data_IF_196252863557
#
_entry.id   IF_196252863557
#
_cell.length_a   1.000
_cell.length_b   1.000
_cell.length_c   1.000
_cell.angle_alpha   90.00
_cell.angle_beta   90.00
_cell.angle_gamma   90.00
#
_symmetry.space_group_name_H-M   'P 1'
#
loop_
_entity.id
_entity.type
_entity.pdbx_description
1 polymer ?
#
# COMPACT_ATOMS: atom_id res chain seq x y z
N UNK A 1 2.22 1.27 29.94
CA UNK A 1 3.33 1.10 29.32
C UNK A 1 3.71 0.36 28.09
N UNK A 2 4.02 1.64 26.77
CA UNK A 2 3.80 0.83 25.75
C UNK A 2 5.48 0.44 25.51
N UNK A 3 5.51 -0.76 25.04
CA UNK A 3 6.73 -1.10 24.96
C UNK A 3 7.03 -0.83 23.22
N UNK A 4 8.24 -0.62 23.75
CA UNK A 4 8.54 0.44 22.60
C UNK A 4 9.85 -0.52 21.49
N UNK A 5 8.89 -1.38 21.06
CA UNK A 5 9.48 -2.58 19.66
C UNK A 5 10.23 -1.54 18.31
N UNK A 6 11.30 -2.06 18.09
CA UNK A 6 12.31 -1.43 17.37
C UNK A 6 11.30 -1.52 16.39
N UNK A 7 10.94 -0.52 15.42
CA UNK A 7 10.10 -0.24 14.38
C UNK A 7 10.72 -1.29 13.29
N UNK A 8 12.13 -1.65 13.10
CA UNK A 8 12.75 -2.13 12.21
C UNK A 8 12.08 -3.59 11.92
N UNK A 9 11.92 -4.13 13.31
CA UNK A 9 11.74 -5.40 13.71
C UNK A 9 10.11 -5.47 13.16
N UNK A 10 9.54 -5.07 13.40
CA UNK A 10 7.85 -4.94 13.33
C UNK A 10 7.82 -5.16 11.72
N UNK A 11 8.53 -4.21 10.99
CA UNK A 11 8.00 -4.34 9.75
C UNK A 11 9.07 -5.36 8.62
N UNK A 12 10.14 -5.78 9.98
CA UNK A 12 10.78 -7.20 9.50
C UNK A 12 9.75 -8.65 9.47
N UNK A 13 8.98 -8.58 10.32
CA UNK A 13 7.55 -9.49 11.19
C UNK A 13 6.41 -9.69 9.99
N UNK A 14 6.41 -8.24 9.58
CA UNK A 14 5.42 -8.41 8.64
C UNK A 14 5.53 -8.72 7.44
N UNK A 15 7.27 -8.82 7.02
CA UNK A 15 7.50 -8.97 5.54
C UNK A 15 7.60 -10.27 5.65
N UNK A 16 7.88 -11.19 6.81
CA UNK A 16 8.10 -12.29 6.97
C UNK A 16 6.96 -12.97 7.20
N UNK A 17 6.21 -12.94 7.68
CA UNK A 17 4.14 -13.36 7.56
C UNK A 17 4.41 -13.20 6.12
N UNK A 18 3.81 -12.17 5.64
CA UNK A 18 3.73 -12.01 4.10
C UNK A 18 4.42 -12.86 3.20
N UNK A 19 5.45 -13.19 3.44
CA UNK A 19 6.15 -14.31 2.83
C UNK A 19 5.87 -15.26 3.07
N UNK A 20 5.50 -16.38 4.09
CA UNK A 20 4.86 -16.90 4.79
C UNK A 20 3.68 -17.35 3.83
N UNK A 21 2.88 -16.77 4.06
CA UNK A 21 1.27 -16.19 3.64
C UNK A 21 1.49 -16.70 1.84
N UNK A 22 2.10 -15.91 1.17
CA UNK A 22 2.13 -15.53 -0.01
C UNK A 22 2.47 -16.91 -0.85
N UNK A 23 4.03 -17.55 0.33
CA UNK A 23 4.36 -19.28 -0.02
C UNK A 23 3.47 -20.42 0.41
N UNK A 24 2.28 -20.06 0.68
CA UNK A 24 1.63 -21.02 1.18
C UNK A 24 0.34 -20.60 -0.09
N UNK A 25 -0.04 -19.62 -0.22
CA UNK A 25 -1.13 -19.30 -1.21
C UNK A 25 -0.50 -19.70 -2.33
N UNK A 26 0.94 -19.90 -3.03
CA UNK A 26 1.61 -20.15 -4.06
C UNK A 26 1.75 -21.71 -4.53
N UNK A 27 1.97 -22.05 -3.14
CA UNK A 27 2.34 -23.36 -2.98
C UNK A 27 0.76 -24.73 -3.53
N UNK A 28 -0.19 -24.04 -2.74
CA UNK A 28 -1.91 -24.53 -3.21
C UNK A 28 -2.19 -24.19 -4.66
N UNK A 29 -1.86 -23.09 -5.11
CA UNK A 29 -2.24 -22.85 -6.25
C UNK A 29 -1.30 -23.20 -7.71
N UNK A 30 0.14 -23.40 -7.29
CA UNK A 30 0.53 -23.93 -8.18
C UNK A 30 1.54 -25.39 -8.00
N UNK A 31 0.88 -26.01 -7.91
CA UNK A 31 1.47 -28.01 -7.75
C UNK A 31 2.45 -28.05 -8.70
N UNK A 32 2.51 -27.68 -9.68
CA UNK A 32 3.40 -28.18 -10.81
C UNK A 32 4.95 -27.61 -10.49
N UNK A 33 6.07 -28.62 -10.39
CA UNK A 33 7.27 -28.35 -9.86
C UNK A 33 8.25 -27.78 -10.69
N UNK A 34 7.87 -27.41 -11.69
CA UNK A 34 8.07 -26.84 -13.17
C UNK A 34 7.93 -25.06 -12.91
N UNK A 35 7.42 -24.95 -12.26
CA UNK A 35 6.57 -23.42 -12.16
C UNK A 35 7.51 -23.05 -10.84
N UNK A 36 8.17 -23.58 -10.16
CA UNK A 36 9.02 -23.49 -8.87
C UNK A 36 10.86 -22.95 -9.23
N UNK A 37 10.53 -23.53 -10.67
CA UNK A 37 11.87 -23.60 -11.09
C UNK A 37 12.35 -22.27 -11.58
N UNK A 38 13.16 -21.22 -10.69
CA UNK A 38 12.73 -19.71 -11.19
C UNK A 38 14.20 -19.71 -11.99
N UNK A 39 14.59 -20.05 -13.57
CA UNK A 39 15.13 -19.75 -14.10
C UNK A 39 16.03 -18.17 -13.66
N UNK A 40 17.51 -18.21 -14.56
CA UNK A 40 18.04 -16.72 -14.42
C UNK A 40 17.39 -16.20 -15.85
N UNK A 41 15.99 -15.97 -15.71
CA UNK A 41 15.35 -14.85 -16.61
C UNK A 41 15.07 -13.55 -16.89
N UNK A 42 14.49 -13.09 -17.34
CA UNK A 42 13.79 -11.93 -16.96
C UNK A 42 12.61 -12.03 -15.78
N UNK A 43 11.97 -12.92 -16.07
CA UNK A 43 10.93 -13.41 -14.61
C UNK A 43 11.90 -13.21 -13.58
N UNK A 44 12.84 -13.30 -13.01
CA UNK A 44 13.76 -13.88 -12.06
C UNK A 44 13.90 -11.68 -11.32
N UNK A 45 14.40 -11.16 -12.24
CA UNK A 45 14.71 -9.65 -12.58
C UNK A 45 13.13 -8.74 -12.28
N UNK A 46 11.95 -9.64 -13.01
CA UNK A 46 10.60 -8.20 -13.36
C UNK A 46 10.49 -8.94 -11.24
N UNK A 47 10.59 -10.06 -10.85
CA UNK A 47 10.00 -10.18 -9.60
C UNK A 47 10.85 -9.59 -8.05
N UNK A 48 12.66 -9.70 -8.47
CA UNK A 48 13.07 -8.87 -7.82
C UNK A 48 12.94 -7.64 -7.78
N UNK A 49 12.98 -7.13 -8.90
CA UNK A 49 12.27 -5.73 -9.12
C UNK A 49 11.02 -5.13 -8.11
N UNK A 50 9.89 -6.12 -8.82
CA UNK A 50 8.36 -5.20 -7.78
C UNK A 50 9.11 -5.72 -6.55
N UNK A 51 9.12 -6.90 -5.65
CA UNK A 51 9.40 -7.17 -4.43
C UNK A 51 10.40 -6.16 -3.48
N UNK A 52 11.76 -6.08 -4.09
CA UNK A 52 12.70 -4.42 -3.35
C UNK A 52 11.68 -3.41 -3.53
N UNK A 53 11.07 -3.05 -4.81
CA UNK A 53 10.59 -1.82 -4.97
C UNK A 53 9.71 -1.56 -3.89
N UNK A 54 8.27 -2.65 -3.49
CA UNK A 54 7.26 -2.75 -2.47
C UNK A 54 7.69 -3.24 -1.02
N UNK A 55 8.52 -3.79 -0.48
CA UNK A 55 8.78 -4.63 0.49
C UNK A 55 10.03 -3.39 0.89
N UNK A 56 11.05 -3.49 -0.01
CA UNK A 56 12.14 -2.29 0.42
C UNK A 56 11.42 -0.89 0.73
N UNK A 57 11.39 -0.34 -0.22
CA UNK A 57 10.86 0.93 -0.65
C UNK A 57 9.74 1.62 0.03
N UNK A 58 8.85 0.86 -0.55
CA UNK A 58 7.16 1.43 -0.42
C UNK A 58 6.69 1.20 1.57
N UNK A 59 7.93 0.00 2.32
CA UNK A 59 7.09 -0.55 3.09
C UNK A 59 7.81 0.29 4.41
N UNK A 60 8.83 0.79 4.12
CA UNK A 60 10.05 1.65 4.60
C UNK A 60 9.61 2.93 4.41
N UNK A 61 9.05 3.46 3.33
CA UNK A 61 8.66 4.90 3.41
C UNK A 61 7.24 4.94 3.83
N UNK A 62 6.30 4.34 3.94
CA UNK A 62 4.86 4.19 4.44
C UNK A 62 5.62 4.21 6.38
N UNK A 63 6.38 3.48 6.67
CA UNK A 63 6.62 3.37 8.03
C UNK A 63 7.30 4.44 8.68
N UNK A 64 8.07 5.15 7.60
CA UNK A 64 8.81 6.50 7.86
C UNK A 64 7.84 7.45 8.09
N UNK A 65 6.56 7.71 6.98
CA UNK A 65 5.92 8.54 6.97
C UNK A 65 5.22 8.56 7.99
N UNK A 66 4.39 7.42 8.74
CA UNK A 66 3.45 7.07 9.84
C UNK A 66 4.01 8.02 10.59
N UNK A 67 5.59 7.73 11.16
CA UNK A 67 6.59 8.33 12.12
C UNK A 67 6.58 9.70 11.92
N UNK A 68 6.64 10.43 10.51
CA UNK A 68 6.46 11.89 10.94
C UNK A 68 5.15 12.85 11.21
N UNK A 69 4.20 11.93 10.11
CA UNK A 69 2.59 12.85 10.39
C UNK A 69 1.13 11.91 11.25
N UNK A 70 1.99 10.69 11.99
CA UNK A 70 1.28 9.98 12.40
C UNK A 70 0.79 9.02 11.12
N UNK A 71 0.00 7.88 11.37
CA UNK A 71 -0.98 6.84 10.65
C UNK A 71 -1.95 7.23 10.25
N UNK A 72 -2.94 8.36 10.28
CA UNK A 72 -3.91 8.78 9.79
C UNK A 72 -3.59 9.38 8.28
N UNK A 73 -2.07 10.35 8.57
CA UNK A 73 -1.61 10.70 7.26
C UNK A 73 -1.58 10.03 6.07
N UNK A 74 -0.65 9.13 6.61
CA UNK A 74 -0.61 7.36 5.72
C UNK A 74 -1.75 7.13 4.74
N UNK A 75 -3.46 6.77 6.10
CA UNK A 75 -4.32 6.21 5.49
C UNK A 75 -4.94 7.01 4.55
N UNK A 76 -4.79 8.20 4.48
CA UNK A 76 -5.70 9.54 3.54
C UNK A 76 -4.60 9.57 2.17
N UNK A 77 -3.52 9.09 2.23
CA UNK A 77 -3.12 8.64 0.85
C UNK A 77 -3.55 7.57 0.36
N UNK A 78 -3.52 6.45 1.17
CA UNK A 78 -4.36 4.85 0.24
C UNK A 78 -5.14 5.08 -0.58
N UNK A 79 -6.37 5.88 -0.45
CA UNK A 79 -7.27 6.10 -1.47
C UNK A 79 -6.91 7.17 -2.77
N UNK A 80 -6.32 8.18 -2.49
CA UNK A 80 -5.72 9.07 -3.43
C UNK A 80 -4.88 8.12 -4.60
N UNK A 81 -4.02 7.06 -3.44
CA UNK A 81 -2.73 6.30 -4.30
C UNK A 81 -3.61 5.48 -5.68
N UNK A 82 -5.52 5.01 -5.33
CA UNK A 82 -5.98 3.95 -5.56
C UNK A 82 -6.43 4.50 -7.11
N UNK A 83 -6.77 5.94 -6.94
CA UNK A 83 -7.05 7.02 -8.18
C UNK A 83 -6.24 6.99 -8.94
N UNK A 84 -4.64 7.15 -8.57
CA UNK A 84 -3.76 7.21 -9.02
C UNK A 84 -3.58 6.60 -9.95
N UNK A 85 -3.32 5.21 -9.46
CA UNK A 85 -3.31 4.03 -10.16
C UNK A 85 -4.35 3.51 -11.53
N UNK A 86 -5.46 3.74 -11.06
CA UNK A 86 -6.66 3.78 -12.02
C UNK A 86 -6.57 4.45 -13.22
N UNK A 87 -6.09 6.08 -13.09
CA UNK A 87 -5.71 7.36 -13.69
C UNK A 87 -4.38 6.25 -14.86
N UNK A 88 -3.29 5.44 -14.06
CA UNK A 88 -2.16 5.40 -14.66
C UNK A 88 -2.55 4.18 -15.41
N UNK A 89 -3.11 2.87 -14.95
CA UNK A 89 -3.69 2.14 -15.62
C UNK A 89 -4.66 2.20 -16.95
N UNK A 90 -5.80 3.36 -16.77
CA UNK A 90 -6.47 3.45 -17.82
C UNK A 90 -5.76 4.26 -19.20
N UNK A 91 -4.79 5.15 -18.72
CA UNK A 91 -3.57 5.69 -19.94
C UNK A 91 -3.05 4.36 -20.45
N UNK A 92 -1.92 3.73 -19.70
CA UNK A 92 -0.88 2.57 -19.87
C UNK A 92 -1.75 1.48 -20.79
N UNK A 93 -3.01 0.88 -19.79
CA UNK A 93 -3.81 -0.44 -20.62
C UNK A 93 -4.44 0.02 -21.59
N UNK A 94 -4.51 1.04 -21.59
CA UNK A 94 -5.92 1.44 -22.15
C UNK A 94 -7.35 0.96 -22.07
N UNK A 95 -7.39 0.41 -20.73
CA UNK A 95 -8.38 0.04 -19.99
C UNK A 95 -9.56 0.97 -19.87
N UNK A 96 -10.72 0.09 -20.33
CA UNK A 96 -11.95 0.97 -20.04
C UNK A 96 -12.52 1.30 -18.81
N UNK A 97 -12.31 2.77 -18.95
CA UNK A 97 -12.89 3.22 -17.34
C UNK A 97 -14.23 3.17 -17.31
N UNK A 98 -14.87 1.89 -16.61
CA UNK A 98 -15.69 1.91 -16.30
C UNK A 98 -16.49 3.13 -15.45
N UNK A 99 -17.84 3.44 -15.30
CA UNK A 99 -18.79 4.45 -15.04
C UNK A 99 -18.54 4.27 -13.27
N UNK A 100 -18.77 3.18 -12.84
CA UNK A 100 -18.44 3.25 -11.46
C UNK A 100 -17.25 3.22 -10.91
N UNK A 101 -15.87 3.11 -11.72
CA UNK A 101 -14.29 3.63 -11.57
C UNK A 101 -14.71 5.27 -10.59
N UNK A 102 -15.25 5.69 -12.15
CA UNK A 102 -15.51 7.67 -11.69
C UNK A 102 -16.02 7.70 -10.77
N UNK A 103 -17.36 6.97 -10.42
CA UNK A 103 -18.28 7.13 -9.25
C UNK A 103 -17.57 6.97 -7.88
N UNK A 104 -17.27 5.97 -7.77
CA UNK A 104 -15.99 5.35 -6.58
C UNK A 104 -14.84 6.17 -6.62
N UNK A 105 -14.53 6.78 -7.10
CA UNK A 105 -13.03 8.19 -7.16
C UNK A 105 -13.82 9.07 -6.63
N UNK A 106 -14.96 9.75 -7.09
CA UNK A 106 -15.90 11.24 -6.75
C UNK A 106 -16.54 10.80 -5.09
N UNK A 107 -16.43 9.26 -4.50
CA UNK A 107 -16.92 9.04 -3.38
C UNK A 107 -15.91 9.42 -2.55
N UNK A 108 -14.79 8.55 -2.65
CA UNK A 108 -13.01 8.74 -2.00
C UNK A 108 -13.31 10.02 -1.91
N UNK A 109 -12.90 11.30 -2.77
CA UNK A 109 -12.72 12.78 -2.93
C UNK A 109 -13.30 12.84 -1.99
N UNK A 110 -14.84 12.69 -1.53
CA UNK A 110 -15.84 13.47 -0.77
C UNK A 110 -15.51 13.06 0.96
N UNK A 111 -15.21 11.56 1.00
CA UNK A 111 -14.81 11.16 1.93
C UNK A 111 -13.76 11.76 2.60
N UNK A 112 -12.51 12.05 1.88
CA UNK A 112 -11.23 12.22 2.53
C UNK A 112 -11.28 14.00 2.40
N UNK A 113 -12.60 14.49 1.73
CA UNK A 113 -12.49 15.91 2.62
C UNK A 113 -13.19 16.30 3.75
N UNK A 114 -14.02 15.13 3.98
CA UNK A 114 -14.70 15.30 5.03
C UNK A 114 -13.96 14.91 6.73
N UNK A 115 -13.29 14.13 6.25
CA UNK A 115 -11.88 13.74 7.51
C UNK A 115 -11.24 14.96 7.71
N UNK A 116 -11.02 15.60 6.18
CA UNK A 116 -9.89 16.71 6.47
C UNK A 116 -10.44 18.01 7.33
N UNK A 117 -11.75 18.15 6.75
CA UNK A 117 -12.61 19.01 7.69
C UNK A 117 -12.95 18.67 8.85
N UNK A 118 -13.00 17.40 9.28
CA UNK A 118 -13.23 16.65 11.04
C UNK A 118 -11.67 17.45 11.66
N UNK A 119 -10.38 16.62 11.18
CA UNK A 119 -8.91 16.97 11.40
C UNK A 119 -8.65 18.53 11.32
N UNK A 120 -9.14 19.81 10.52
CA UNK A 120 -9.10 20.95 10.60
C UNK A 120 -10.32 21.57 11.83
N UNK A 121 -10.96 21.05 12.08
CA UNK A 121 -12.09 21.19 13.61
C UNK A 121 -11.35 21.48 14.81
N UNK A 122 -10.54 19.79 14.69
CA UNK A 122 -10.13 18.87 15.86
C UNK A 122 -8.53 20.58 16.17
N UNK A 123 -8.23 21.04 15.28
CA UNK A 123 -6.90 21.80 15.28
C UNK A 123 -7.51 23.27 15.89
N UNK A 124 -8.30 23.34 14.97
CA UNK A 124 -9.41 25.01 15.47
C UNK A 124 -9.64 24.68 16.48
N UNK A 125 -10.05 23.50 18.01
CA UNK A 125 -10.69 23.04 18.78
C UNK A 125 -9.38 23.44 19.86
N UNK A 126 -8.39 22.89 19.39
CA UNK A 126 -7.06 23.08 20.46
C UNK A 126 -6.19 23.85 20.72
N UNK A 127 -6.66 25.00 19.76
CA UNK A 127 -6.12 25.94 19.42
C UNK A 127 -6.78 27.56 20.37
N UNK A 128 -7.75 26.90 20.59
CA UNK A 128 -8.54 27.59 21.37
C UNK A 128 -8.13 27.67 23.31
N UNK A 129 -7.24 29.25 23.30
CA UNK A 129 -7.42 28.93 25.27
C UNK A 129 -8.21 28.81 26.02
#
# INVERSE_FOLDING_TARGET
MRQRYPMYSNTALMCFCGAIEAGIYAYFRERDSSAWNLGWNIRLFTTSYSGIVSSGLAVTMIAWCTKLKGPLYVSSFYPLALIFVAIVGTLVLHEELHLGSVIGSIFIIAGLYIVLWGKAKEMKLKLKP
#
